data_IF_876501108150
#
_entry.id   IF_876501108150
#
_cell.length_a   1.000
_cell.length_b   1.000
_cell.length_c   1.000
_cell.angle_alpha   90.00
_cell.angle_beta   90.00
_cell.angle_gamma   90.00
#
_symmetry.space_group_name_H-M   'P 1'
#
loop_
_entity.id
_entity.type
_entity.pdbx_description
1 polymer ?
#
# COMPACT_ATOMS: atom_id res chain seq x y z
N UNK A 1 -15.69 -3.85 -22.61
CA UNK A 1 -15.62 -2.80 -22.71
C UNK A 1 -16.87 -1.76 -21.32
N UNK A 2 -16.05 -1.75 -20.33
CA UNK A 2 -16.84 -1.28 -19.49
C UNK A 2 -16.43 0.38 -19.66
N UNK A 3 -17.20 1.74 -19.59
CA UNK A 3 -17.03 2.68 -19.00
C UNK A 3 -17.48 3.39 -17.81
N UNK A 4 -16.85 3.78 -16.86
CA UNK A 4 -17.26 4.40 -15.45
C UNK A 4 -16.63 6.07 -15.65
N UNK A 5 -17.75 6.95 -15.27
CA UNK A 5 -17.57 9.15 -15.61
C UNK A 5 -17.84 8.91 -14.31
N UNK A 6 -17.15 10.09 -13.23
CA UNK A 6 -17.27 10.45 -12.64
C UNK A 6 -17.07 12.52 -13.18
N UNK A 7 -18.38 12.81 -12.64
CA UNK A 7 -18.43 14.40 -13.20
C UNK A 7 -17.66 15.45 -12.12
N UNK A 8 -17.39 15.05 -10.85
CA UNK A 8 -16.84 15.92 -9.82
C UNK A 8 -15.48 16.44 -10.65
N UNK A 9 -14.82 15.09 -11.07
CA UNK A 9 -13.54 15.52 -11.68
C UNK A 9 -13.40 15.49 -12.99
N UNK A 10 -14.65 15.17 -14.00
CA UNK A 10 -14.51 15.09 -14.97
C UNK A 10 -13.40 14.38 -15.64
N UNK A 11 -13.57 13.21 -15.18
CA UNK A 11 -12.58 11.63 -15.83
C UNK A 11 -13.52 10.86 -15.97
N UNK A 12 -12.74 10.15 -16.97
CA UNK A 12 -13.85 8.89 -17.43
C UNK A 12 -13.20 7.40 -17.06
N UNK A 13 -13.30 6.19 -16.66
CA UNK A 13 -12.53 5.15 -16.15
C UNK A 13 -13.34 4.41 -17.23
N UNK A 14 -12.30 3.39 -18.53
CA UNK A 14 -12.13 2.83 -19.48
C UNK A 14 -11.82 0.89 -18.72
N UNK A 15 -12.30 -0.08 -18.73
CA UNK A 15 -12.54 -0.85 -18.26
C UNK A 15 -12.23 -2.36 -18.95
N UNK A 16 -11.34 -3.30 -19.42
CA UNK A 16 -12.11 -4.34 -20.04
C UNK A 16 -10.90 -5.50 -19.47
N UNK A 17 -11.71 -6.79 -19.06
CA UNK A 17 -11.09 -7.85 -19.00
C UNK A 17 -10.61 -8.85 -20.23
N UNK A 18 -9.50 -8.88 -20.16
CA UNK A 18 -9.11 -9.51 -21.53
C UNK A 18 -9.12 -11.32 -21.57
N UNK A 19 -9.14 -11.81 -22.15
CA UNK A 19 -9.36 -13.23 -22.45
C UNK A 19 -8.85 -14.21 -21.45
N UNK A 20 -7.53 -13.87 -21.41
CA UNK A 20 -6.47 -14.81 -20.20
C UNK A 20 -6.98 -14.18 -18.89
N UNK A 21 -8.01 -13.27 -18.30
CA UNK A 21 -8.45 -12.45 -17.35
C UNK A 21 -8.20 -11.38 -16.50
N UNK A 22 -6.74 -10.87 -17.20
CA UNK A 22 -6.33 -9.41 -16.77
C UNK A 22 -7.42 -9.00 -17.21
N UNK A 23 -7.36 -7.46 -16.19
CA UNK A 23 -8.26 -6.46 -16.06
C UNK A 23 -6.79 -5.60 -16.51
N UNK A 24 -8.01 -4.48 -17.36
CA UNK A 24 -7.28 -3.42 -18.26
C UNK A 24 -7.69 -2.34 -17.79
N UNK A 25 -7.06 -1.49 -17.12
CA UNK A 25 -7.75 0.10 -16.65
C UNK A 25 -7.20 1.34 -17.80
N UNK A 26 -8.26 2.27 -18.13
CA UNK A 26 -7.28 3.29 -18.87
C UNK A 26 -8.10 4.80 -18.70
N UNK A 27 -7.20 5.89 -17.87
CA UNK A 27 -7.48 7.01 -17.94
C UNK A 27 -7.19 7.65 -18.38
N UNK A 28 -7.50 8.11 -19.78
CA UNK A 28 -7.52 9.27 -20.51
C UNK A 28 -7.35 10.43 -20.17
N UNK A 29 -5.87 11.13 -20.11
CA UNK A 29 -5.55 12.72 -19.67
C UNK A 29 -5.45 13.78 -21.45
N UNK A 30 -6.62 13.92 -21.91
CA UNK A 30 -6.14 15.03 -23.17
C UNK A 30 -5.51 15.99 -22.66
N UNK A 31 -4.30 16.26 -23.57
CA UNK A 31 -3.11 16.99 -23.52
C UNK A 31 -1.79 17.34 -22.69
N UNK A 32 -2.05 15.84 -21.73
CA UNK A 32 -1.01 15.56 -20.67
C UNK A 32 -0.10 15.04 -21.79
N UNK A 33 1.57 15.23 -21.66
CA UNK A 33 2.70 14.52 -22.68
C UNK A 33 3.09 13.49 -21.51
N UNK A 34 2.81 13.49 -20.17
CA UNK A 34 3.26 12.47 -19.26
C UNK A 34 2.38 11.30 -19.00
N UNK A 35 2.84 10.02 -19.83
CA UNK A 35 1.92 8.78 -19.57
C UNK A 35 2.67 7.70 -18.77
N UNK A 36 1.74 7.03 -17.88
CA UNK A 36 2.38 6.35 -16.79
C UNK A 36 1.38 4.70 -17.36
N UNK A 37 2.40 3.53 -16.90
CA UNK A 37 1.83 2.36 -16.95
C UNK A 37 2.21 1.56 -15.48
N UNK A 38 1.23 0.89 -15.08
CA UNK A 38 1.44 0.29 -13.94
C UNK A 38 0.70 -1.11 -13.96
N UNK A 39 1.77 -1.96 -13.64
CA UNK A 39 1.30 -3.74 -13.91
C UNK A 39 1.22 -4.29 -12.51
N UNK A 40 0.10 -4.62 -11.73
CA UNK A 40 -0.01 -5.16 -10.27
C UNK A 40 -0.52 -6.46 -10.04
N UNK A 41 0.16 -7.36 -9.48
CA UNK A 41 -0.56 -8.81 -9.17
C UNK A 41 -0.58 -8.57 -7.69
N UNK A 42 -2.04 -9.10 -7.53
CA UNK A 42 -2.61 -9.12 -6.25
C UNK A 42 -1.58 -10.48 -5.19
N UNK A 43 -0.31 -9.91 -5.07
CA UNK A 43 0.53 -10.91 -4.33
C UNK A 43 1.46 -9.94 -3.17
N UNK A 44 1.50 -10.13 -2.44
CA UNK A 44 2.45 -9.39 -1.11
C UNK A 44 3.01 -9.79 0.47
N UNK A 45 4.02 -9.67 0.72
CA UNK A 45 4.54 -10.18 1.67
C UNK A 45 3.69 -11.21 2.93
N UNK A 46 2.01 -10.51 2.71
CA UNK A 46 1.53 -11.17 3.76
C UNK A 46 0.89 -12.89 3.02
N UNK A 47 1.18 -12.82 1.81
CA UNK A 47 0.71 -14.33 0.92
C UNK A 47 1.57 -15.71 0.76
N UNK A 48 2.38 -15.69 2.88
CA UNK A 48 3.52 -16.49 2.55
C UNK A 48 2.50 -18.21 2.83
N UNK A 49 1.41 -18.30 2.83
CA UNK A 49 0.76 -19.53 3.35
C UNK A 49 -0.49 -19.57 2.20
N UNK A 50 -0.56 -20.55 1.57
CA UNK A 50 -1.67 -20.33 0.29
C UNK A 50 -1.88 -22.23 -0.01
N UNK A 51 -2.92 -22.23 -0.95
CA UNK A 51 -3.04 -23.44 -1.73
C UNK A 51 -2.89 -23.16 -3.29
N UNK A 52 -2.15 -24.06 -4.28
CA UNK A 52 -1.76 -23.49 -5.67
C UNK A 52 -2.94 -24.03 -6.31
N UNK A 53 -3.31 -23.27 -7.12
CA UNK A 53 -5.02 -23.70 -7.78
C UNK A 53 -4.48 -25.03 -8.70
N UNK A 54 -5.59 -26.06 -7.81
CA UNK A 54 -5.18 -27.23 -8.50
C UNK A 54 -4.32 -28.58 -7.25
N UNK A 55 -4.11 -27.72 -6.35
CA UNK A 55 -3.45 -28.84 -5.38
C UNK A 55 -5.02 -28.70 -4.03
N UNK A 56 -4.24 -29.37 -3.46
CA UNK A 56 -5.01 -29.83 -1.86
C UNK A 56 -4.19 -29.69 -1.14
N UNK A 57 -2.79 -29.46 -0.84
CA UNK A 57 -1.69 -29.23 0.10
C UNK A 57 -1.36 -27.99 0.19
N UNK A 58 -1.75 -27.73 1.49
CA UNK A 58 -0.73 -26.15 1.93
C UNK A 58 0.64 -25.70 1.13
N UNK A 59 0.93 -24.82 0.80
CA UNK A 59 1.85 -24.72 0.78
C UNK A 59 2.79 -23.09 1.08
N UNK A 60 3.74 -23.39 2.24
CA UNK A 60 4.29 -22.15 2.86
C UNK A 60 5.76 -22.10 2.58
N UNK A 61 6.03 -20.82 2.16
CA UNK A 61 7.13 -20.03 1.92
C UNK A 61 7.87 -19.28 2.42
N UNK A 62 9.02 -19.48 2.38
CA UNK A 62 9.65 -17.92 3.76
C UNK A 62 9.14 -16.26 2.96
N UNK A 63 9.39 -16.06 4.60
CA UNK A 63 8.80 -14.44 4.78
C UNK A 63 9.54 -14.11 3.70
N UNK A 64 9.73 -12.94 2.80
CA UNK A 64 10.60 -12.05 1.94
C UNK A 64 10.27 -12.53 0.45
N UNK A 65 9.70 -13.59 0.00
CA UNK A 65 9.57 -14.48 -1.70
C UNK A 65 9.33 -13.25 -1.92
N UNK A 66 8.16 -12.75 -1.78
CA UNK A 66 6.82 -11.69 -2.63
C UNK A 66 8.02 -10.39 -3.42
N UNK A 67 8.49 -9.29 -2.44
CA UNK A 67 9.93 -8.81 -2.58
C UNK A 67 11.12 -9.82 -3.57
N UNK A 68 11.53 -10.50 -3.29
CA UNK A 68 12.57 -11.45 -3.67
C UNK A 68 12.26 -11.52 -5.24
N UNK A 69 10.73 -12.30 -5.76
CA UNK A 69 10.49 -11.85 -7.20
C UNK A 69 10.48 -10.82 -7.36
N UNK A 70 9.98 -9.58 -7.16
CA UNK A 70 10.14 -8.16 -7.56
C UNK A 70 11.64 -8.09 -8.26
N UNK A 71 12.16 -8.52 -7.50
CA UNK A 71 13.98 -8.13 -7.72
C UNK A 71 14.41 -8.78 -9.22
N UNK A 72 13.54 -10.09 -8.92
CA UNK A 72 14.21 -11.14 -10.33
C UNK A 72 13.78 -10.73 -11.09
N UNK A 73 12.50 -10.15 -11.32
CA UNK A 73 11.99 -10.41 -12.78
C UNK A 73 12.65 -9.34 -13.74
N UNK A 74 13.59 -8.77 -13.35
CA UNK A 74 13.95 -7.25 -14.35
C UNK A 74 15.23 -8.13 -14.52
N UNK A 75 15.74 -9.47 -14.34
CA UNK A 75 16.82 -10.32 -15.47
C UNK A 75 16.42 -10.75 -16.33
N UNK A 76 17.17 -10.99 -17.15
CA UNK A 76 17.10 -11.52 -18.68
C UNK A 76 17.67 -12.72 -19.36
N UNK A 77 17.08 -13.53 -19.47
CA UNK A 77 18.07 -14.93 -20.16
C UNK A 77 19.52 -14.19 -20.74
N UNK A 78 18.94 -13.04 -21.12
CA UNK A 78 20.61 -13.00 -23.04
C UNK A 78 21.47 -12.09 -21.43
N UNK A 79 21.07 -11.89 -20.23
CA UNK A 79 22.08 -11.39 -19.23
C UNK A 79 22.32 -10.51 -18.85
N UNK A 80 20.98 -9.65 -19.67
CA UNK A 80 20.88 -7.68 -19.19
C UNK A 80 19.27 -7.56 -18.67
N UNK A 81 19.60 -6.50 -18.06
CA UNK A 81 18.50 -6.03 -16.84
C UNK A 81 17.34 -5.15 -17.82
N UNK A 82 16.18 -5.71 -17.26
CA UNK A 82 15.44 -4.81 -18.12
C UNK A 82 14.98 -2.95 -16.97
N UNK A 83 15.43 -2.93 -16.19
CA UNK A 83 15.63 -1.28 -15.79
C UNK A 83 16.73 -0.46 -16.52
N UNK A 84 17.91 -1.21 -17.42
CA UNK A 84 19.03 -0.65 -18.08
C UNK A 84 17.92 -0.40 -19.38
N UNK A 85 17.81 -1.89 -19.41
CA UNK A 85 16.65 -1.83 -21.39
C UNK A 85 15.42 -0.10 -21.40
N UNK A 86 14.71 0.16 -19.97
CA UNK A 86 14.18 1.52 -19.81
C UNK A 86 14.59 2.79 -19.77
N UNK A 87 15.85 2.37 -18.68
CA UNK A 87 16.96 3.28 -19.05
C UNK A 87 17.23 4.37 -19.99
N UNK A 88 17.82 3.10 -20.71
CA UNK A 88 18.17 3.51 -22.18
C UNK A 88 17.12 4.09 -23.14
N UNK A 89 16.23 3.69 -23.31
CA UNK A 89 14.47 4.39 -23.59
C UNK A 89 14.45 6.17 -23.15
N UNK A 90 15.27 5.96 -22.01
CA UNK A 90 14.78 7.49 -21.54
C UNK A 90 12.91 7.29 -20.65
N UNK A 91 13.29 6.19 -19.95
CA UNK A 91 11.86 6.25 -19.37
C UNK A 91 12.28 6.02 -17.71
N UNK A 92 11.43 6.50 -16.99
CA UNK A 92 11.96 5.95 -15.59
C UNK A 92 11.00 4.82 -14.80
N UNK A 93 11.44 3.99 -14.93
CA UNK A 93 10.89 2.71 -14.34
C UNK A 93 11.17 2.49 -12.89
N UNK A 94 10.46 1.57 -12.35
CA UNK A 94 10.30 1.12 -11.25
C UNK A 94 9.62 -0.05 -10.87
N UNK A 95 9.33 -0.56 -9.92
CA UNK A 95 8.76 -1.70 -8.78
C UNK A 95 8.68 -1.29 -6.95
N UNK A 96 7.81 -2.29 -6.77
CA UNK A 96 7.51 -2.13 -5.43
C UNK A 96 6.53 -3.35 -5.09
N UNK A 97 7.28 -4.04 -3.68
CA UNK A 97 6.22 -4.99 -3.28
C UNK A 97 5.47 -4.17 -1.58
N UNK A 98 4.25 -4.45 -1.54
CA UNK A 98 3.93 -4.24 0.06
C UNK A 98 3.52 -5.70 0.46
N UNK A 99 2.13 -5.04 1.22
CA UNK A 99 1.74 -6.25 2.27
C UNK A 99 0.66 -7.23 1.85
N UNK A 100 0.08 -6.51 0.47
CA UNK A 100 -1.05 -7.29 -0.02
C UNK A 100 -0.52 -7.14 -1.99
N UNK A 101 0.31 -6.64 -2.58
CA UNK A 101 0.69 -6.51 -4.24
C UNK A 101 1.83 -6.01 -4.31
N UNK A 102 2.61 -6.48 -5.12
CA UNK A 102 3.68 -5.56 -6.09
C UNK A 102 3.29 -5.48 -7.56
N UNK A 103 3.91 -4.31 -7.88
CA UNK A 103 3.46 -3.30 -8.99
C UNK A 103 4.89 -3.48 -9.69
N UNK A 104 4.67 -3.56 -11.29
CA UNK A 104 5.87 -3.19 -11.89
C UNK A 104 5.76 -1.55 -13.25
N UNK A 105 6.07 -0.41 -12.69
CA UNK A 105 5.37 0.49 -13.37
C UNK A 105 6.50 1.54 -14.24
N UNK A 106 6.10 2.30 -15.34
CA UNK A 106 7.10 3.04 -15.91
C UNK A 106 6.39 4.54 -15.69
N UNK A 107 7.29 5.39 -15.90
CA UNK A 107 6.28 6.63 -16.62
C UNK A 107 7.56 7.35 -17.72
N UNK A 108 6.94 8.02 -18.55
CA UNK A 108 7.60 8.89 -19.74
C UNK A 108 7.05 9.75 -20.42
N UNK A 109 7.51 10.55 -21.16
CA UNK A 109 6.66 11.63 -21.88
C UNK A 109 7.49 10.80 -23.71
N UNK A 110 7.93 10.39 -23.69
CA UNK A 110 8.17 9.34 -25.53
C UNK A 110 8.54 7.78 -24.88
N UNK A 111 8.71 7.19 -26.12
CA UNK A 111 9.01 5.82 -26.28
C UNK A 111 7.50 4.79 -25.12
N UNK A 112 7.07 5.66 -25.20
CA UNK A 112 5.69 4.84 -24.05
C UNK A 112 5.41 3.21 -24.77
N UNK A 113 4.99 2.92 -26.06
CA UNK A 113 5.03 1.49 -26.95
C UNK A 113 6.22 0.77 -26.44
N UNK A 114 7.90 0.91 -26.59
CA UNK A 114 8.69 0.32 -26.39
C UNK A 114 8.90 0.17 -25.16
N UNK A 115 8.31 1.09 -24.42
CA UNK A 115 8.56 0.67 -22.59
C UNK A 115 7.28 -0.36 -22.77
N UNK A 116 6.41 0.27 -23.27
CA UNK A 116 4.95 -1.09 -22.48
C UNK A 116 5.71 -2.64 -23.38
N UNK A 117 6.11 -2.75 -24.21
CA UNK A 117 6.49 -4.25 -24.55
C UNK A 117 7.57 -4.63 -23.88
N UNK A 118 9.08 -3.90 -23.57
CA UNK A 118 10.16 -4.20 -22.38
C UNK A 118 8.76 -4.84 -21.04
N UNK A 119 8.20 -3.93 -20.23
CA UNK A 119 7.87 -4.38 -19.09
C UNK A 119 6.74 -5.36 -19.32
N UNK A 120 5.96 -5.53 -20.27
CA UNK A 120 4.94 -6.60 -20.59
C UNK A 120 6.45 -8.20 -21.15
N UNK A 121 6.94 -7.87 -21.22
CA UNK A 121 7.78 -9.02 -21.54
C UNK A 121 8.28 -9.44 -20.38
N UNK A 122 9.15 -8.77 -19.74
CA UNK A 122 9.51 -9.80 -18.46
C UNK A 122 8.62 -9.84 -17.51
N UNK A 123 7.66 -9.23 -17.22
CA UNK A 123 6.62 -9.73 -16.21
C UNK A 123 5.99 -10.66 -16.64
N UNK A 124 6.03 -10.98 -18.22
CA UNK A 124 4.99 -12.38 -18.49
C UNK A 124 6.44 -13.65 -18.45
N UNK A 125 7.78 -13.38 -18.64
CA UNK A 125 8.74 -14.33 -19.08
C UNK A 125 9.59 -14.23 -18.40
N UNK A 126 9.65 -14.88 -16.98
CA UNK A 126 10.44 -14.96 -15.07
C UNK A 126 11.58 -16.37 -16.20
N UNK A 127 12.84 -15.16 -15.06
CA UNK A 127 13.92 -16.39 -15.73
C UNK A 127 14.68 -16.37 -14.43
N UNK A 128 14.69 -17.70 -13.53
CA UNK A 128 15.33 -17.86 -11.82
C UNK A 128 16.31 -19.32 -12.59
N UNK A 129 17.31 -18.65 -12.27
CA UNK A 129 18.34 -20.22 -12.18
C UNK A 129 19.02 -20.01 -10.89
N UNK A 130 19.69 -20.84 -10.41
CA UNK A 130 20.26 -20.98 -8.93
C UNK A 130 21.85 -19.71 -8.45
N UNK A 131 22.23 -19.80 -9.91
CA UNK A 131 22.72 -18.45 -9.73
C UNK A 131 22.48 -17.21 -9.75
N UNK A 132 21.84 -16.94 -10.22
CA UNK A 132 21.40 -15.24 -10.12
C UNK A 132 20.16 -15.03 -8.72
N UNK A 133 19.56 -16.59 -8.38
CA UNK A 133 19.31 -16.29 -7.30
C UNK A 133 19.91 -16.28 -5.74
N UNK A 134 21.19 -17.00 -6.39
CA UNK A 134 22.13 -16.69 -5.26
C UNK A 134 22.66 -15.79 -4.84
N UNK A 135 23.17 -15.22 -5.91
CA UNK A 135 23.87 -13.91 -6.48
C UNK A 135 22.47 -12.67 -5.02
N UNK A 136 21.35 -12.52 -5.57
CA UNK A 136 20.54 -12.18 -5.20
C UNK A 136 20.00 -11.90 -3.92
N UNK A 137 20.74 -13.06 -2.91
CA UNK A 137 20.69 -13.09 -1.22
C UNK A 137 21.50 -12.64 -0.96
N UNK A 138 22.61 -12.40 -1.20
CA UNK A 138 23.33 -11.10 -1.22
C UNK A 138 23.01 -9.72 -1.38
N UNK A 139 22.27 -9.12 -2.17
CA UNK A 139 21.70 -7.86 -2.63
C UNK A 139 20.65 -7.56 -1.55
N UNK A 140 19.74 -8.07 -1.45
CA UNK A 140 18.57 -8.30 -0.98
C UNK A 140 19.07 -8.07 0.79
N UNK A 141 19.94 -9.10 0.90
CA UNK A 141 21.08 -8.98 2.33
C UNK A 141 21.08 -7.55 2.74
N UNK A 142 22.05 -7.13 1.79
CA UNK A 142 22.45 -5.71 2.34
C UNK A 142 21.54 -5.02 2.13
N UNK A 143 20.01 -4.89 1.81
CA UNK A 143 19.14 -4.06 1.81
C UNK A 143 18.64 -4.22 3.13
N UNK A 144 18.42 -5.51 3.65
CA UNK A 144 17.97 -5.57 4.91
C UNK A 144 18.68 -4.95 5.75
N UNK A 145 19.66 -5.36 5.93
CA UNK A 145 20.41 -4.25 6.83
C UNK A 145 20.35 -3.15 6.76
N UNK A 146 20.46 -2.32 5.50
CA UNK A 146 20.23 -0.93 5.16
C UNK A 146 19.19 -0.64 6.03
N UNK A 147 17.80 -1.45 6.19
CA UNK A 147 16.35 -0.73 6.71
C UNK A 147 16.80 -1.37 8.65
N UNK A 148 17.30 -2.24 8.11
CA UNK A 148 17.97 -2.49 10.47
C UNK A 148 18.18 -1.30 10.70
N UNK A 149 18.95 -0.40 9.95
CA UNK A 149 19.64 0.81 10.32
C UNK A 149 18.77 2.10 10.23
N UNK A 150 17.87 2.03 10.07
CA UNK A 150 16.79 3.18 9.78
C UNK A 150 15.85 3.26 10.58
N UNK A 151 15.54 4.17 11.72
CA UNK A 151 14.59 4.23 12.90
C UNK A 151 13.40 4.50 12.61
N UNK A 152 12.87 5.44 11.26
CA UNK A 152 11.58 5.55 11.22
C UNK A 152 11.36 3.99 10.96
N UNK A 153 11.75 3.15 10.19
CA UNK A 153 11.33 2.00 9.58
C UNK A 153 11.42 0.90 10.74
N UNK A 154 11.60 1.05 11.88
CA UNK A 154 12.22 0.67 12.99
C UNK A 154 10.82 0.61 13.95
N UNK A 155 10.56 1.75 13.94
CA UNK A 155 9.09 2.41 15.23
C UNK A 155 8.22 2.01 14.43
N UNK A 156 8.34 2.36 12.91
CA UNK A 156 6.84 1.51 12.69
C UNK A 156 6.87 -0.24 12.82
N UNK A 157 7.86 -0.64 12.71
CA UNK A 157 7.83 -2.13 12.26
C UNK A 157 7.55 -2.81 14.20
N UNK A 158 7.75 -2.11 14.72
CA UNK A 158 7.79 -2.30 16.20
C UNK A 158 6.12 -2.35 16.96
N UNK A 159 5.54 -0.79 16.11
CA UNK A 159 4.49 -0.58 16.87
C UNK A 159 3.59 -1.67 15.85
N UNK A 160 3.63 -2.02 14.80
CA UNK A 160 3.34 -3.32 14.51
C UNK A 160 3.25 -4.66 15.34
N UNK A 161 4.61 -5.52 15.84
CA UNK A 161 5.06 -6.06 16.29
C UNK A 161 4.23 -6.53 17.72
N UNK A 162 3.99 -5.06 18.34
CA UNK A 162 3.07 -5.10 19.54
C UNK A 162 1.81 -4.88 19.37
N UNK A 163 1.22 -5.05 18.23
CA UNK A 163 0.04 -4.77 17.77
C UNK A 163 -0.58 -5.87 17.25
N UNK A 164 0.13 -6.68 17.00
CA UNK A 164 -0.78 -7.86 16.08
C UNK A 164 0.19 -9.43 16.73
N UNK A 165 -0.79 -10.38 16.80
CA UNK A 165 -0.36 -11.92 17.33
C UNK A 165 -0.01 -12.42 16.39
N UNK A 166 -0.54 -12.97 15.12
CA UNK A 166 -0.46 -13.68 14.48
C UNK A 166 -0.25 -13.09 12.66
N UNK A 167 -0.90 -11.75 12.64
CA UNK A 167 -0.66 -11.21 11.04
C UNK A 167 0.59 -11.47 10.58
N UNK A 168 0.83 -11.59 8.92
CA UNK A 168 2.13 -11.23 8.51
C UNK A 168 2.33 -9.76 8.82
N UNK A 169 1.69 -8.62 8.68
CA UNK A 169 1.83 -7.82 8.50
C UNK A 169 2.94 -7.06 9.49
N UNK A 170 2.95 -8.01 10.51
CA UNK A 170 4.20 -7.32 11.70
C UNK A 170 5.55 -8.01 10.87
N UNK A 171 5.47 -8.41 10.01
CA UNK A 171 6.73 -8.97 9.44
C UNK A 171 7.69 -8.32 8.23
N UNK A 172 8.52 -7.48 8.39
CA UNK A 172 9.14 -6.64 7.00
C UNK A 172 8.52 -7.65 5.84
N UNK A 173 8.71 -6.82 4.62
CA UNK A 173 8.24 -7.32 3.24
C UNK A 173 9.47 -7.83 2.85
N UNK A 174 10.30 -7.17 2.74
CA UNK A 174 11.80 -8.34 2.67
C UNK A 174 12.18 -8.96 3.48
N UNK A 175 11.59 -9.97 4.40
CA UNK A 175 11.80 -10.90 5.19
C UNK A 175 13.02 -10.60 6.59
N UNK A 176 13.96 -11.86 6.64
CA UNK A 176 15.41 -11.34 7.21
C UNK A 176 16.41 -12.10 6.50
N UNK A 177 17.64 -12.10 6.68
CA UNK A 177 18.91 -12.51 5.91
C UNK A 177 18.45 -14.24 6.04
N UNK A 178 18.08 -14.67 7.45
CA UNK A 178 18.20 -16.08 7.26
C UNK A 178 16.51 -16.37 6.61
N UNK A 179 15.48 -15.77 6.49
CA UNK A 179 14.34 -16.45 6.02
C UNK A 179 14.52 -16.22 4.32
N UNK A 180 15.03 -15.75 3.97
CA UNK A 180 15.53 -15.53 2.45
C UNK A 180 17.05 -16.24 1.84
N UNK A 181 17.60 -16.87 2.71
CA UNK A 181 18.68 -17.87 2.75
C UNK A 181 17.66 -18.99 2.03
N UNK A 182 16.52 -19.41 2.24
CA UNK A 182 16.24 -20.60 2.32
C UNK A 182 15.04 -20.15 0.59
N UNK A 183 15.13 -19.54 0.11
CA UNK A 183 14.60 -19.31 -0.87
C UNK A 183 15.45 -19.74 -1.94
N UNK A 184 14.89 -20.41 -2.88
CA UNK A 184 15.41 -21.33 -3.92
C UNK A 184 14.01 -20.69 -5.35
N UNK A 185 15.19 -21.27 -6.73
CA UNK A 185 14.16 -20.86 -7.87
C UNK A 185 13.16 -21.73 -8.11
N UNK A 186 12.97 -23.11 -7.55
CA UNK A 186 11.34 -23.66 -7.21
C UNK A 186 10.65 -23.06 -6.17
N UNK A 187 10.58 -22.50 -5.03
CA UNK A 187 9.91 -21.50 -4.67
C UNK A 187 9.55 -20.33 -5.59
N UNK A 188 10.44 -19.37 -6.25
CA UNK A 188 10.14 -18.51 -6.89
C UNK A 188 9.40 -18.81 -7.99
N UNK A 189 9.46 -19.71 -8.57
CA UNK A 189 8.25 -20.55 -9.79
C UNK A 189 7.46 -20.95 -9.71
N UNK A 190 6.91 -21.29 -7.96
CA UNK A 190 6.08 -21.67 -7.51
C UNK A 190 5.15 -20.58 -7.57
N UNK A 191 5.61 -19.16 -6.67
CA UNK A 191 5.23 -17.88 -6.38
C UNK A 191 4.34 -18.15 -7.84
N UNK A 192 5.46 -17.39 -8.42
CA UNK A 192 5.07 -16.44 -9.86
C UNK A 192 4.03 -17.66 -10.93
N UNK A 193 4.18 -18.54 -10.74
CA UNK A 193 3.00 -19.47 -11.79
C UNK A 193 1.67 -19.34 -10.98
N UNK A 194 1.52 -19.24 -9.26
CA UNK A 194 0.30 -19.17 -8.56
C UNK A 194 -0.55 -17.85 -8.74
N UNK A 195 1.08 -16.55 -8.65
CA UNK A 195 0.18 -15.20 -7.95
C UNK A 195 0.45 -14.14 -9.35
N UNK A 196 1.40 -14.40 -10.32
CA UNK A 196 1.70 -13.89 -11.63
C UNK A 196 0.71 -14.30 -12.12
N UNK A 197 -0.68 -14.78 -11.95
CA UNK A 197 -1.58 -15.11 -12.99
C UNK A 197 -2.61 -14.38 -13.62
N UNK A 198 -2.73 -14.08 -15.36
CA UNK A 198 -3.45 -12.52 -15.64
C UNK A 198 -4.20 -12.26 -14.53
N UNK A 199 -5.70 -13.55 -14.11
CA UNK A 199 -6.76 -13.18 -13.45
C UNK A 199 -6.41 -12.48 -11.93
N UNK A 200 -5.39 -12.75 -11.26
CA UNK A 200 -5.04 -12.24 -10.26
C UNK A 200 -4.32 -10.95 -10.42
N UNK A 201 -3.69 -10.15 -11.64
CA UNK A 201 -3.24 -8.87 -12.03
C UNK A 201 -4.12 -7.89 -12.73
N UNK A 202 -3.97 -6.41 -12.22
CA UNK A 202 -4.72 -5.65 -13.07
C UNK A 202 -3.66 -4.48 -13.43
N UNK A 203 -3.91 -4.26 -14.42
CA UNK A 203 -2.99 -3.23 -15.31
C UNK A 203 -3.79 -1.67 -15.37
N UNK A 204 -2.78 -0.42 -14.91
CA UNK A 204 -3.89 0.58 -15.17
C UNK A 204 -3.04 1.60 -16.23
N UNK A 205 -3.52 2.31 -17.16
CA UNK A 205 -2.62 3.32 -17.73
C UNK A 205 -3.32 4.64 -18.02
N UNK A 206 -2.41 5.74 -17.83
CA UNK A 206 -3.16 7.09 -17.78
C UNK A 206 -2.41 7.93 -18.56
N UNK A 207 -2.82 8.72 -19.39
CA UNK A 207 -2.08 9.47 -20.26
C UNK A 207 -3.07 9.72 -21.48
N UNK A 208 -2.08 10.84 -22.28
CA UNK A 208 -2.97 10.84 -23.76
C UNK A 208 -2.81 10.23 -24.63
N UNK A 209 -3.93 8.94 -24.24
CA UNK A 209 -4.48 7.72 -25.65
C UNK A 209 -5.92 7.61 -25.76
N UNK A 210 -6.27 7.24 -27.08
CA UNK A 210 -7.33 6.98 -27.29
C UNK A 210 -7.50 5.25 -26.68
N UNK A 211 -8.40 5.28 -25.41
CA UNK A 211 -8.21 3.60 -24.72
C UNK A 211 -8.76 2.41 -25.63
N UNK A 212 -9.26 2.22 -27.08
CA UNK A 212 -9.45 1.56 -27.94
C UNK A 212 -8.32 0.76 -28.29
N UNK A 213 -7.66 2.22 -29.21
CA UNK A 213 -6.26 1.32 -29.49
C UNK A 213 -5.19 0.93 -28.45
N UNK A 214 -5.16 1.55 -27.34
CA UNK A 214 -4.39 1.00 -25.67
C UNK A 214 -4.74 -0.60 -25.42
N UNK A 215 -6.18 -0.66 -25.84
CA UNK A 215 -6.60 -2.42 -25.40
C UNK A 215 -5.89 -3.39 -26.76
N UNK A 216 -6.17 -2.98 -27.73
CA UNK A 216 -5.84 -3.46 -29.18
C UNK A 216 -3.72 -3.78 -28.75
N UNK A 217 -3.54 -2.28 -28.89
CA UNK A 217 -1.76 -3.11 -28.31
C UNK A 217 -1.62 -3.88 -26.78
N UNK A 218 -2.59 -4.02 -26.33
CA UNK A 218 -2.10 -5.01 -24.51
C UNK A 218 -2.48 -6.03 -25.32
N UNK A 219 -3.82 -6.39 -26.42
CA UNK A 219 -4.16 -7.93 -26.40
C UNK A 219 -3.10 -7.97 -27.47
N UNK A 220 -2.15 -7.47 -28.13
CA UNK A 220 -0.78 -8.28 -29.31
C UNK A 220 -0.22 -8.66 -28.25
N UNK A 221 0.05 -8.12 -27.03
CA UNK A 221 1.28 -8.51 -26.48
C UNK A 221 1.41 -9.75 -25.29
N UNK A 222 0.14 -9.90 -24.99
CA UNK A 222 -0.28 -10.57 -23.80
C UNK A 222 -0.03 -11.89 -24.30
N UNK A 223 0.90 -12.55 -23.25
CA UNK A 223 0.83 -14.57 -23.57
C UNK A 223 -0.37 -15.22 -23.49
N UNK A 224 -1.08 -16.29 -23.87
CA UNK A 224 -1.62 -17.23 -23.87
C UNK A 224 -1.56 -17.68 -22.67
N UNK A 225 -2.85 -17.58 -21.14
CA UNK A 225 -2.43 -18.49 -20.29
C UNK A 225 -4.25 -18.70 -19.95
N UNK A 226 -3.89 -20.10 -19.14
CA UNK A 226 -5.11 -21.06 -19.36
C UNK A 226 -5.50 -20.70 -17.25
N UNK A 227 -6.39 -19.96 -16.84
CA UNK A 227 -6.75 -19.91 -15.50
C UNK A 227 -6.97 -21.10 -14.88
N UNK A 228 -5.92 -21.73 -13.93
CA UNK A 228 -5.89 -22.91 -13.68
C UNK A 228 -6.76 -22.72 -12.03
N UNK A 229 -7.69 -21.47 -11.78
CA UNK A 229 -8.72 -21.77 -11.05
C UNK A 229 -8.08 -20.82 -9.56
N UNK A 230 -9.29 -20.04 -8.26
CA UNK A 230 -8.94 -19.15 -7.73
C UNK A 230 -7.94 -20.02 -6.26
N UNK A 231 -7.20 -18.89 -6.63
CA UNK A 231 -5.64 -18.45 -5.26
C UNK A 231 -6.70 -18.68 -3.92
N UNK A 232 -6.46 -20.17 -3.23
CA UNK A 232 -7.15 -19.55 -1.28
C UNK A 232 -5.75 -19.58 -1.07
N UNK A 233 -5.93 -18.47 0.43
CA UNK A 233 -4.78 -17.89 0.36
C UNK A 233 -5.21 -18.91 2.38
N UNK A 234 -4.35 -18.81 2.72
CA UNK A 234 -4.31 -19.45 4.33
C UNK A 234 -3.93 -17.92 5.55
N UNK A 235 -4.94 -17.84 5.97
CA UNK A 235 -4.97 -16.20 7.17
C UNK A 235 -4.70 -17.21 8.25
N UNK A 236 -3.83 -16.87 9.17
CA UNK A 236 -4.27 -16.76 10.75
C UNK A 236 -5.30 -15.86 11.41
N UNK A 237 -5.99 -16.94 11.71
CA UNK A 237 -7.40 -16.27 12.56
C UNK A 237 -6.68 -14.91 13.97
N UNK A 238 -6.60 -13.59 13.86
CA UNK A 238 -5.79 -12.63 14.27
C UNK A 238 -6.44 -12.28 15.66
N UNK A 239 -6.41 -12.06 17.01
CA UNK A 239 -6.93 -12.22 17.70
C UNK A 239 -7.33 -10.22 17.66
N UNK A 240 -8.71 -9.97 18.59
CA UNK A 240 -8.32 -8.47 18.67
C UNK A 240 -7.78 -7.51 20.14
N UNK A 241 -7.53 -8.33 20.65
CA UNK A 241 -6.39 -7.53 21.33
C UNK A 241 -5.31 -7.39 20.83
N UNK A 242 -4.56 -6.61 21.47
CA UNK A 242 -3.01 -6.01 21.24
C UNK A 242 -2.02 -7.21 22.47
N UNK A 243 -1.50 -7.30 21.79
CA UNK A 243 0.18 -8.01 22.05
C UNK A 243 0.53 -7.51 23.65
N UNK A 244 1.18 -6.25 23.33
CA UNK A 244 1.69 -4.84 24.60
C UNK A 244 1.37 -3.75 24.16
N UNK A 245 1.11 -3.17 24.82
CA UNK A 245 0.76 -1.53 25.34
C UNK A 245 1.99 -0.67 24.73
N UNK A 246 3.34 -1.39 24.69
CA UNK A 246 4.59 -0.22 24.72
C UNK A 246 5.62 -0.87 24.54
N UNK A 247 6.85 -0.62 23.57
CA UNK A 247 7.69 -1.09 23.32
C UNK A 247 8.90 0.29 23.05
N UNK A 248 9.82 0.38 23.44
CA UNK A 248 11.21 1.24 23.46
C UNK A 248 12.41 0.38 23.10
N UNK A 249 12.62 0.95 21.82
CA UNK A 249 14.06 0.64 21.52
C UNK A 249 15.54 1.78 21.33
N UNK A 250 16.56 1.37 21.83
CA UNK A 250 17.74 2.14 21.63
C UNK A 250 18.08 2.72 20.44
N UNK A 251 18.57 3.53 19.62
CA UNK A 251 19.00 3.88 18.64
C UNK A 251 19.45 4.94 18.43
N UNK A 252 20.48 5.54 17.38
CA UNK A 252 21.25 6.63 17.44
C UNK A 252 20.18 7.87 16.91
N UNK A 253 19.70 8.47 17.66
CA UNK A 253 18.55 9.39 17.14
C UNK A 253 18.99 10.69 17.89
N UNK A 254 19.40 11.67 16.65
CA UNK A 254 19.22 12.87 17.31
C UNK A 254 18.14 13.32 17.96
N UNK A 255 16.74 12.85 17.68
CA UNK A 255 15.45 13.61 18.25
C UNK A 255 14.72 11.67 18.25
N UNK A 256 14.02 11.93 19.81
CA UNK A 256 13.07 10.43 19.70
C UNK A 256 12.35 10.12 18.43
N UNK A 257 11.63 8.79 17.55
CA UNK A 257 10.63 8.86 16.89
C UNK A 257 9.82 8.32 17.90
N UNK A 258 8.43 8.45 17.30
CA UNK A 258 7.00 7.32 18.09
C UNK A 258 6.46 7.06 16.57
N UNK A 259 5.63 5.76 17.52
CA UNK A 259 4.47 5.60 16.55
C UNK A 259 3.38 5.21 17.56
N UNK A 260 2.70 5.82 17.44
CA UNK A 260 1.22 5.33 18.20
C UNK A 260 0.40 4.95 17.29
N UNK A 261 0.11 3.54 17.45
CA UNK A 261 -0.87 2.76 16.83
C UNK A 261 -2.34 2.21 17.27
N UNK A 262 -3.41 2.10 16.49
CA UNK A 262 -4.62 1.71 17.45
C UNK A 262 -5.25 0.60 16.35
N UNK A 263 -5.39 -0.46 16.84
CA UNK A 263 -5.79 -1.73 16.08
C UNK A 263 -7.10 -1.54 15.84
N UNK A 264 -7.16 -2.13 14.47
CA UNK A 264 -9.42 -1.56 14.43
C UNK A 264 -9.30 -3.34 13.85
N UNK A 265 -10.70 -3.39 13.26
CA UNK A 265 -11.59 -4.91 12.77
C UNK A 265 -11.99 -4.13 11.61
N UNK A 266 -11.35 -4.81 10.37
CA UNK A 266 -11.67 -4.78 8.81
C UNK A 266 -12.76 -4.40 8.43
N UNK A 267 -13.37 -3.57 8.11
CA UNK A 267 -14.40 -3.32 7.10
C UNK A 267 -14.74 -4.03 6.58
N UNK A 268 -15.59 -5.10 5.79
CA UNK A 268 -15.63 -5.98 4.84
C UNK A 268 -16.51 -5.20 3.63
N UNK A 269 -17.23 -4.52 4.10
CA UNK A 269 -17.92 -3.67 2.86
C UNK A 269 -17.78 -2.57 2.10
N UNK A 270 -16.92 -2.68 1.14
CA UNK A 270 -16.22 -1.68 0.19
C UNK A 270 -16.30 0.18 0.39
N UNK A 271 -17.68 -0.02 0.39
CA UNK A 271 -18.05 1.30 -0.07
C UNK A 271 -18.23 2.01 1.53
N UNK A 272 -18.37 1.25 2.85
CA UNK A 272 -17.86 1.36 4.19
C UNK A 272 -17.02 1.22 4.53
N UNK A 273 -16.39 0.63 3.67
CA UNK A 273 -14.46 0.48 3.98
C UNK A 273 -14.15 2.15 3.69
N UNK A 274 -14.53 2.59 2.65
CA UNK A 274 -14.13 4.27 1.82
C UNK A 274 -14.46 5.05 2.73
N UNK A 275 -15.89 4.63 3.00
CA UNK A 275 -16.45 6.26 4.27
C UNK A 275 -15.92 5.83 5.14
N UNK A 276 -15.01 4.96 5.59
CA UNK A 276 -14.73 5.07 7.34
C UNK A 276 -13.36 5.33 7.27
N UNK A 277 -12.45 4.93 5.74
CA UNK A 277 -11.07 5.70 5.96
C UNK A 277 -11.06 7.33 5.44
N UNK A 278 -11.93 8.01 4.67
CA UNK A 278 -12.16 9.16 4.93
C UNK A 278 -12.77 10.13 6.22
N UNK A 279 -13.80 9.14 7.08
CA UNK A 279 -14.42 9.26 8.31
C UNK A 279 -12.97 9.44 9.50
N UNK A 280 -12.11 8.44 9.13
CA UNK A 280 -10.82 8.03 9.87
C UNK A 280 -9.88 9.65 9.96
N UNK A 281 -9.58 9.25 8.50
CA UNK A 281 -8.70 10.63 8.18
C UNK A 281 -9.16 12.14 8.37
N UNK A 282 -10.64 12.44 8.65
CA UNK A 282 -10.92 13.55 9.39
C UNK A 282 -10.91 13.85 10.41
N UNK A 283 -11.10 12.67 11.18
CA UNK A 283 -11.12 12.44 12.77
C UNK A 283 -9.56 12.63 13.36
N UNK A 284 -8.89 12.07 12.61
CA UNK A 284 -7.19 11.89 12.61
C UNK A 284 -6.72 13.94 12.71
N UNK A 285 -7.08 14.02 12.04
CA UNK A 285 -6.56 15.64 11.92
C UNK A 285 -7.64 16.77 12.70
N UNK A 286 -8.90 16.20 13.07
CA UNK A 286 -9.30 16.94 14.12
C UNK A 286 -8.45 16.72 15.19
N UNK A 287 -8.11 15.46 15.93
CA UNK A 287 -7.25 14.95 16.97
C UNK A 287 -5.88 15.91 16.70
N UNK A 288 -5.25 15.89 16.10
CA UNK A 288 -3.66 15.77 16.02
C UNK A 288 -3.07 16.78 14.57
N UNK A 289 -4.01 16.77 13.85
CA UNK A 289 -3.92 17.63 12.44
C UNK A 289 -3.25 18.83 12.66
N UNK A 290 -2.06 20.04 11.98
CA UNK A 290 -2.11 20.84 11.86
C UNK A 290 -2.56 22.04 12.76
N UNK A 291 -4.02 21.72 12.67
CA UNK A 291 -4.64 23.08 12.98
C UNK A 291 -5.44 22.92 13.87
N UNK A 292 -5.44 21.35 14.63
CA UNK A 292 -6.00 21.51 15.75
C UNK A 292 -5.61 21.91 17.08
N UNK A 293 -6.12 22.24 18.48
CA UNK A 293 -5.61 22.59 19.60
C UNK A 293 -4.31 21.78 19.79
N UNK A 294 -4.85 20.45 20.30
CA UNK A 294 -3.63 19.89 20.48
C UNK A 294 -2.24 19.32 19.86
N UNK A 295 -1.92 19.70 18.54
CA UNK A 295 -0.65 20.03 17.88
C UNK A 295 -0.05 21.10 18.10
N UNK A 296 -1.13 22.46 17.84
CA UNK A 296 -0.91 24.03 18.27
C UNK A 296 0.01 23.93 20.02
N UNK A 297 -0.46 23.35 20.38
CA UNK A 297 -0.09 23.26 22.10
C UNK A 297 1.06 22.88 21.94
N UNK A 298 1.28 21.64 21.59
CA UNK A 298 2.70 20.33 21.66
C UNK A 298 3.74 21.41 21.32
N UNK A 299 3.39 22.18 19.72
CA UNK A 299 3.90 22.50 18.58
C UNK A 299 4.96 23.99 19.48
N UNK A 300 3.93 24.62 20.13
CA UNK A 300 4.15 26.04 20.78
C UNK A 300 5.49 25.27 22.33
N UNK A 301 4.83 24.28 22.91
CA UNK A 301 5.72 24.19 23.94
C UNK A 301 7.51 23.23 23.85
N UNK A 302 7.57 23.37 22.12
CA UNK A 302 8.46 22.52 21.53
C UNK A 302 8.43 21.03 21.70
N UNK A 303 7.42 20.22 22.08
CA UNK A 303 7.29 18.71 22.33
C UNK A 303 7.55 18.22 20.56
N UNK A 304 6.66 18.70 19.86
CA UNK A 304 6.34 18.21 18.25
C UNK A 304 7.38 19.21 17.24
N UNK A 305 7.91 18.58 16.29
CA UNK A 305 8.55 19.49 15.21
C UNK A 305 7.84 18.73 13.91
N UNK A 306 6.93 19.67 13.30
CA UNK A 306 6.82 19.55 11.78
C UNK A 306 5.46 18.47 11.81
N UNK A 307 4.97 17.93 10.48
CA UNK A 307 3.29 17.84 10.53
C UNK A 307 3.77 16.26 11.30
N UNK A 308 2.82 15.88 11.77
CA UNK A 308 3.26 14.31 12.10
C UNK A 308 2.35 13.16 11.26
N UNK A 309 3.02 11.33 11.15
CA UNK A 309 2.16 11.20 9.91
C UNK A 309 0.82 10.40 10.96
N UNK A 310 -0.30 10.91 9.71
CA UNK A 310 -1.66 10.62 10.59
C UNK A 310 -2.08 9.62 9.19
N UNK A 311 -1.94 8.26 9.13
CA UNK A 311 -2.98 7.11 8.41
C UNK A 311 -4.06 6.42 8.90
N UNK A 312 -4.59 5.46 8.38
CA UNK A 312 -5.67 4.71 8.71
C UNK A 312 -5.44 3.47 7.27
N UNK A 313 -4.25 2.26 7.60
CA UNK A 313 -3.58 1.43 7.09
C UNK A 313 -4.88 -0.02 6.85
N UNK A 314 -5.42 -0.15 6.00
CA UNK A 314 -6.00 -1.41 5.91
C UNK A 314 -5.61 -2.36 4.45
N UNK A 315 -5.55 -4.05 4.80
CA UNK A 315 -5.53 -4.71 3.41
C UNK A 315 -6.19 -5.87 3.75
N UNK A 316 -6.04 -7.25 3.34
CA UNK A 316 -6.91 -8.02 3.30
C UNK A 316 -7.42 -8.75 4.99
N UNK A 317 -7.01 -8.74 5.68
CA UNK A 317 -6.77 -9.29 7.16
C UNK A 317 -6.03 -8.82 8.16
N UNK A 318 -6.44 -6.97 7.38
CA UNK A 318 -6.04 -5.83 8.81
C UNK A 318 -6.68 -4.89 8.70
N UNK A 319 -6.65 -4.19 9.79
CA UNK A 319 -6.62 -2.76 10.01
C UNK A 319 -5.91 -2.05 11.15
N UNK A 320 -5.45 -0.82 10.95
CA UNK A 320 -4.89 -0.25 11.94
C UNK A 320 -4.82 1.55 11.08
N UNK A 321 -4.84 2.22 12.68
CA UNK A 321 -4.32 3.74 12.39
C UNK A 321 -2.93 4.05 13.01
N UNK A 322 -1.92 4.57 12.55
CA UNK A 322 -0.92 4.79 12.80
C UNK A 322 -0.52 6.66 13.07
N UNK A 323 -0.21 6.62 13.56
CA UNK A 323 0.22 8.31 14.16
C UNK A 323 1.93 8.15 14.50
N UNK A 324 2.31 8.64 13.94
CA UNK A 324 4.07 8.91 13.92
C UNK A 324 4.53 10.33 13.80
N UNK A 325 5.86 10.81 14.57
CA UNK A 325 6.73 11.85 14.35
C UNK A 325 7.77 11.80 15.06
N UNK A 326 8.61 12.97 15.47
CA UNK A 326 9.44 12.92 16.01
C UNK A 326 9.30 13.35 17.47
N UNK A 327 9.37 13.56 17.99
CA UNK A 327 9.29 14.35 19.79
C UNK A 327 10.58 14.52 20.76
N UNK A 328 10.77 15.60 21.39
CA UNK A 328 11.13 15.81 22.71
C UNK A 328 10.79 14.87 23.82
N UNK A 329 9.65 14.68 23.90
CA UNK A 329 8.69 13.56 24.65
C UNK A 329 7.60 13.36 24.43
N UNK A 330 7.79 12.08 23.73
CA UNK A 330 7.01 11.33 23.27
C UNK A 330 5.75 11.17 23.82
N UNK A 331 6.10 10.12 25.09
CA UNK A 331 5.02 10.07 26.36
C UNK A 331 3.73 11.05 26.05
N UNK A 332 4.69 12.65 26.46
CA UNK A 332 3.40 13.66 26.50
C UNK A 332 3.09 13.69 25.47
N UNK A 333 3.29 13.42 24.08
CA UNK A 333 2.67 13.76 22.79
C UNK A 333 1.44 12.18 22.93
N UNK A 334 1.96 11.28 23.34
CA UNK A 334 0.77 9.66 24.08
C UNK A 334 -0.21 10.44 24.78
N UNK A 335 -0.08 11.16 25.65
CA UNK A 335 -0.95 11.11 26.93
C UNK A 335 -1.59 12.40 26.45
N UNK A 336 -1.00 13.34 25.93
CA UNK A 336 -1.85 14.51 25.42
C UNK A 336 -2.99 13.77 24.14
N UNK A 337 -2.42 13.16 23.41
CA UNK A 337 -3.27 12.70 22.76
C UNK A 337 -4.54 11.83 23.28
N UNK A 338 -4.32 10.67 23.81
CA UNK A 338 -5.66 10.12 24.75
C UNK A 338 -6.19 11.35 25.91
N UNK A 339 -6.20 12.20 26.06
CA UNK A 339 -6.65 13.20 26.61
C UNK A 339 -7.32 14.28 25.72
N UNK A 340 -7.41 14.36 24.50
CA UNK A 340 -7.98 14.84 23.46
C UNK A 340 -9.20 14.16 23.04
N UNK A 341 -8.96 12.57 23.04
CA UNK A 341 -9.79 11.48 22.60
C UNK A 341 -10.67 11.47 23.78
N UNK A 342 -10.74 11.88 24.87
CA UNK A 342 -11.39 11.55 26.04
C UNK A 342 -12.52 12.93 26.13
N UNK A 343 -12.17 13.95 25.95
CA UNK A 343 -12.58 15.40 26.04
C UNK A 343 -13.61 15.50 24.23
N UNK A 344 -12.98 14.91 23.33
CA UNK A 344 -14.20 14.72 22.48
C UNK A 344 -14.78 13.64 22.41
N UNK A 345 -14.76 12.66 23.06
CA UNK A 345 -15.78 12.12 23.53
C UNK A 345 -16.96 12.29 24.58
N UNK A 346 -16.54 13.34 25.75
CA UNK A 346 -17.42 13.89 26.72
C UNK A 346 -18.21 14.90 25.72
N UNK A 347 -17.49 15.87 25.08
CA UNK A 347 -18.19 17.57 24.53
C UNK A 347 -18.46 16.97 23.01
N UNK A 348 -18.80 16.13 22.43
CA UNK A 348 -18.48 16.03 20.89
C UNK A 348 -17.46 16.97 20.12
N UNK A 349 -17.70 16.47 19.18
CA UNK A 349 -16.82 16.96 17.81
C UNK A 349 -17.36 18.72 17.76
N UNK A 350 -16.95 19.74 17.12
CA UNK A 350 -17.17 20.47 17.05
C UNK A 350 -17.04 20.93 15.41
N UNK A 351 -18.67 21.38 15.16
CA UNK A 351 -19.50 21.11 13.58
C UNK A 351 -18.33 22.05 12.74
N UNK A 352 -17.72 23.26 12.96
CA UNK A 352 -17.16 23.70 12.25
C UNK A 352 -15.59 23.67 11.65
N UNK A 353 -15.26 22.74 12.76
CA UNK A 353 -13.84 21.67 12.32
C UNK A 353 -14.04 20.91 11.37
N UNK A 354 -14.98 19.86 12.03
CA UNK A 354 -16.00 19.37 10.85
C UNK A 354 -15.58 19.73 9.78
N UNK A 355 -16.74 21.06 8.96
CA UNK A 355 -16.99 20.78 7.86
C UNK A 355 -15.92 21.47 7.81
N UNK A 356 -14.59 22.06 7.89
CA UNK A 356 -13.29 23.09 7.74
C UNK A 356 -12.76 21.48 6.90
N UNK A 357 -12.48 20.85 7.71
CA UNK A 357 -11.27 19.41 7.46
C UNK A 357 -11.92 18.69 6.34
N UNK A 358 -13.18 18.19 6.88
CA UNK A 358 -14.07 18.01 5.49
C UNK A 358 -14.00 18.09 4.08
N UNK A 359 -14.10 19.60 3.93
CA UNK A 359 -13.24 20.31 2.58
C UNK A 359 -12.01 20.11 2.16
N UNK A 360 -11.33 20.06 3.55
CA UNK A 360 -9.84 20.26 3.01
C UNK A 360 -9.35 18.33 2.84
N UNK A 361 -10.13 17.57 2.99
CA UNK A 361 -9.60 16.01 3.01
C UNK A 361 -10.43 15.81 1.23
N UNK A 362 -11.61 16.60 0.89
CA UNK A 362 -12.34 16.40 0.12
C UNK A 362 -11.28 17.02 -1.14
N UNK A 363 -11.28 18.17 -0.79
CA UNK A 363 -9.95 19.14 -2.03
C UNK A 363 -8.37 18.18 -2.24
N UNK A 364 -8.50 17.21 -1.26
CA UNK A 364 -6.83 16.95 -1.17
C UNK A 364 -7.60 15.52 -2.51
N UNK A 365 -8.57 14.97 -2.33
CA UNK A 365 -8.41 13.80 -3.33
C UNK A 365 -8.79 14.55 -4.51
N UNK A 366 -9.58 15.43 -4.91
CA UNK A 366 -9.61 16.01 -6.19
C UNK A 366 -8.07 16.61 -6.79
N UNK A 367 -7.50 16.78 -6.17
CA UNK A 367 -5.82 16.94 -6.73
C UNK A 367 -5.04 16.05 -6.59
N UNK A 368 -5.13 14.45 -6.54
CA UNK A 368 -4.81 13.13 -6.77
C UNK A 368 -4.90 12.66 -8.28
N UNK A 369 -5.79 13.34 -8.56
CA UNK A 369 -6.55 13.56 -10.52
C UNK A 369 -5.59 14.60 -11.43
N UNK A 370 -4.55 14.92 -10.77
CA UNK A 370 -4.25 16.34 -11.61
C UNK A 370 -2.52 15.57 -12.12
N UNK A 371 -2.05 14.52 -11.49
CA UNK A 371 -0.82 13.80 -11.96
C UNK A 371 -1.64 12.59 -12.36
N UNK A 372 -0.51 11.74 -13.17
CA UNK A 372 -0.69 10.54 -14.02
C UNK A 372 -0.30 9.67 -13.11
N UNK A 373 0.92 9.46 -12.48
CA UNK A 373 1.39 8.30 -11.39
C UNK A 373 0.08 8.37 -10.53
N UNK A 374 0.00 9.70 -9.84
CA UNK A 374 -1.14 9.66 -8.76
C UNK A 374 -2.25 8.77 -8.62
N UNK A 375 -3.03 9.27 -10.04
CA UNK A 375 -4.28 8.33 -10.68
C UNK A 375 -3.72 6.97 -10.63
N UNK A 376 -3.15 6.07 -11.26
CA UNK A 376 -2.71 5.40 -11.56
C UNK A 376 -2.44 4.39 -10.54
N UNK A 377 -1.61 4.67 -9.63
CA UNK A 377 -1.42 4.10 -8.12
C UNK A 377 -2.68 3.87 -7.28
N UNK A 378 -3.51 4.92 -7.31
CA UNK A 378 -4.37 5.11 -6.92
C UNK A 378 -5.69 4.20 -7.14
N UNK A 379 -5.45 4.19 -8.52
CA UNK A 379 -6.77 2.65 -9.08
C UNK A 379 -6.27 1.76 -8.90
N UNK A 380 -4.97 1.09 -9.33
CA UNK A 380 -4.65 -0.03 -9.21
C UNK A 380 -4.83 -0.50 -7.75
N UNK A 381 -4.26 0.27 -6.95
CA UNK A 381 -3.93 0.10 -5.33
C UNK A 381 -5.71 -0.41 -4.89
N UNK A 382 -6.26 0.50 -4.89
CA UNK A 382 -7.98 0.10 -4.86
C UNK A 382 -8.57 -1.11 -5.63
N UNK A 383 -8.57 -1.10 -6.75
CA UNK A 383 -9.15 -2.37 -7.91
C UNK A 383 -8.29 -3.15 -7.27
N UNK A 384 -7.11 -3.31 -6.76
CA UNK A 384 -6.52 -4.71 -6.26
C UNK A 384 -7.47 -5.15 -4.59
N UNK A 385 -7.67 -4.73 -3.61
CA UNK A 385 -9.01 -4.13 -2.78
C UNK A 385 -10.41 -4.47 -3.27
N UNK A 386 -10.38 -4.28 -4.03
CA UNK A 386 -12.17 -4.29 -4.51
C UNK A 386 -12.50 -2.94 -4.86
N UNK A 387 -12.16 -2.16 -4.40
CA UNK A 387 -12.97 -0.57 -4.55
C UNK A 387 -12.76 -0.09 -5.63
N UNK A 388 -13.40 0.73 -6.06
CA UNK A 388 -13.46 1.94 -7.27
C UNK A 388 -13.14 2.98 -6.60
N UNK A 389 -11.73 4.17 -7.11
CA UNK A 389 -11.24 5.13 -6.85
C UNK A 389 -12.34 6.57 -6.54
N UNK A 390 -13.30 6.27 -7.86
CA UNK A 390 -14.08 7.44 -7.40
C UNK A 390 -15.00 7.32 -6.80
N UNK A 391 -15.45 6.68 -5.76
CA UNK A 391 -16.05 5.85 -4.47
C UNK A 391 -15.83 7.44 -3.52
N UNK A 392 -14.60 7.53 -3.20
CA UNK A 392 -14.22 8.36 -2.53
C UNK A 392 -14.99 9.83 -2.00
N UNK A 393 -14.63 9.98 -3.76
CA UNK A 393 -15.75 11.29 -3.76
C UNK A 393 -17.18 11.38 -3.39
N UNK A 394 -17.74 10.82 -3.54
CA UNK A 394 -18.82 10.35 -3.85
C UNK A 394 -19.26 10.07 -1.75
N UNK A 395 -18.34 9.12 -1.67
CA UNK A 395 -18.50 8.82 0.03
C UNK A 395 -18.35 9.96 0.93
N UNK A 396 -17.69 10.87 0.60
CA UNK A 396 -17.00 12.06 1.46
C UNK A 396 -18.60 12.90 1.64
N UNK A 397 -19.12 12.92 1.08
CA UNK A 397 -20.34 13.56 0.91
C UNK A 397 -21.49 13.53 2.01
N UNK A 398 -21.48 11.80 2.00
CA UNK A 398 -22.45 11.34 3.40
C UNK A 398 -21.74 11.08 4.57
N UNK A 399 -20.17 11.44 5.03
CA UNK A 399 -19.87 11.89 6.24
C UNK A 399 -20.42 12.69 7.09
N UNK A 400 -21.17 12.37 8.32
CA UNK A 400 -21.74 13.33 9.21
C UNK A 400 -20.90 13.41 10.73
N UNK A 401 -20.83 14.40 11.03
CA UNK A 401 -20.07 14.46 12.79
C UNK A 401 -20.80 13.26 13.75
N UNK A 402 -21.70 12.93 13.75
CA UNK A 402 -22.44 11.71 14.58
C UNK A 402 -21.63 10.39 13.99
N UNK A 403 -21.25 10.18 12.30
CA UNK A 403 -20.70 8.76 12.28
C UNK A 403 -18.88 9.20 13.04
N UNK A 404 -18.49 10.23 12.57
CA UNK A 404 -17.00 10.27 13.36
C UNK A 404 -17.33 10.26 15.29
N UNK A 405 -18.50 10.38 15.27
CA UNK A 405 -18.13 10.19 17.11
C UNK A 405 -18.60 8.92 17.23
N UNK A 406 -19.43 8.18 16.82
CA UNK A 406 -19.40 6.83 16.56
C UNK A 406 -18.34 6.25 16.32
N UNK A 407 -17.29 6.39 15.20
CA UNK A 407 -16.43 5.83 14.72
C UNK A 407 -15.14 6.05 16.26
N UNK A 408 -14.97 6.84 16.54
CA UNK A 408 -14.42 7.78 17.84
C UNK A 408 -14.37 6.55 19.41
N UNK A 409 -15.94 6.76 19.42
CA UNK A 409 -16.18 5.68 20.24
C UNK A 409 -15.48 3.89 20.22
N UNK A 410 -15.98 3.45 18.98
CA UNK A 410 -15.74 2.19 18.49
C UNK A 410 -14.43 2.05 18.60
N UNK A 411 -13.48 2.29 17.89
CA UNK A 411 -12.00 2.57 17.52
C UNK A 411 -11.07 2.76 18.56
N UNK A 412 -10.62 3.65 18.92
CA UNK A 412 -10.25 4.90 19.93
C UNK A 412 -10.38 4.53 21.02
N UNK A 413 -10.57 2.76 21.45
CA UNK A 413 -10.06 2.46 22.81
C UNK A 413 -8.36 2.22 23.35
N UNK A 414 -8.28 2.27 24.90
CA UNK A 414 -7.34 2.25 25.50
C UNK A 414 -6.19 0.58 24.93
N UNK A 415 -7.03 0.07 25.47
CA UNK A 415 -7.05 -1.30 25.42
C UNK A 415 -6.41 -1.82 24.00
N UNK A 416 -7.07 -1.02 22.61
CA UNK A 416 -6.43 -1.28 21.48
C UNK A 416 -5.24 -0.46 21.13
N UNK A 417 -4.70 0.34 21.93
CA UNK A 417 -3.59 1.60 22.11
C UNK A 417 -2.34 1.03 22.00
N UNK A 418 -1.32 1.01 21.17
CA UNK A 418 0.17 1.10 21.23
C UNK A 418 0.48 1.93 21.28
N UNK A 419 2.16 2.16 22.20
CA UNK A 419 3.06 3.17 21.49
C UNK A 419 4.51 2.61 21.60
N UNK A 420 5.19 2.97 20.48
CA UNK A 420 6.43 2.64 19.85
C UNK A 420 7.17 3.46 19.79
N UNK A 421 8.72 3.96 20.81
CA UNK A 421 9.30 4.41 20.65
C UNK A 421 11.07 4.22 20.63
N UNK A 422 11.54 4.97 19.83
CA UNK A 422 13.24 4.62 19.23
C UNK A 422 13.36 6.36 19.67
N UNK A 423 14.87 5.94 20.48
CA UNK A 423 15.85 7.05 21.39
C UNK A 423 16.79 6.70 21.61
N UNK A 424 17.40 7.54 22.03
CA UNK A 424 18.83 7.72 22.19
C UNK A 424 19.75 6.94 23.93
#
# INVERSE_FOLDING_TARGET
>A
MKIIENSKVKEKLYIEKMKNGLTVMIIPKPGIQKKYMIWGTNYGSNDNKFIVPGETEITEVPNGVAHFLEHKLFEQPNGTNSLDTLTALGVNANAFTTNDHTAYLFECTNNFYPAMDELMDYVQHPYFTDENVEKEKGIIGQEIKMYDDYPDWKVYLNALKIMYHKNPIKIDVAGTVETISNIDKEILYKCYKTFYHPSNMIMVIVGDFEPEKIFEEVKKRLVENINKGEIKRINPTEEESIVESRIEDKFEVSMPLYTIGIKDKLETDKRKLVKKDLAIEILLNIILGKSSETYQELYKEGIIFGEQGLSYEYGREYAHILISGQSTNPDKVYEKFKNTVKQLKENGINQKDFERLKKMVYGRYIREYNDVSDIARMFLTDALKGICSFDYLEEIEGITVEYLEQLLNDIFKENKMVISIVKS
#
